data_IF_817095407008
#
_entry.id   IF_817095407008
#
_cell.length_a   1.000
_cell.length_b   1.000
_cell.length_c   1.000
_cell.angle_alpha   90.00
_cell.angle_beta   90.00
_cell.angle_gamma   90.00
#
_symmetry.space_group_name_H-M   'P 1'
#
loop_
_entity.id
_entity.type
_entity.pdbx_description
1 polymer ?
#
# COMPACT_ATOMS: atom_id res chain seq x y z
N UNK A 1 17.49 -5.31 9.56
CA UNK A 1 17.73 -6.11 7.82
C UNK A 1 18.21 -5.36 6.94
N UNK A 2 19.17 -6.11 6.36
CA UNK A 2 19.94 -5.24 4.92
C UNK A 2 18.51 -5.23 3.97
N UNK A 3 18.92 -4.56 3.26
CA UNK A 3 17.52 -4.23 1.66
C UNK A 3 17.01 -5.69 1.20
N UNK A 4 18.22 -6.16 0.79
CA UNK A 4 17.69 -7.37 0.16
C UNK A 4 16.81 -8.54 0.97
N UNK A 5 17.51 -8.89 2.29
CA UNK A 5 17.00 -8.89 3.08
C UNK A 5 15.23 -9.10 2.83
N UNK A 6 14.91 -7.93 2.92
CA UNK A 6 13.55 -7.51 3.14
C UNK A 6 12.71 -7.86 2.08
N UNK A 7 13.59 -7.77 0.55
CA UNK A 7 12.99 -7.65 -0.66
C UNK A 7 12.68 -9.60 -1.00
N UNK A 8 13.48 -10.63 -0.19
CA UNK A 8 13.71 -11.57 -0.07
C UNK A 8 12.21 -12.06 0.62
N UNK A 9 12.23 -11.50 1.79
CA UNK A 9 11.22 -11.67 3.10
C UNK A 9 10.02 -11.41 2.15
N UNK A 10 10.04 -9.72 1.31
CA UNK A 10 8.28 -9.58 1.05
C UNK A 10 8.10 -10.49 -0.19
N UNK A 11 8.54 -11.33 -1.46
CA UNK A 11 9.05 -11.73 -1.51
C UNK A 11 7.96 -13.36 -1.80
N UNK A 12 8.88 -13.38 -1.02
CA UNK A 12 8.29 -14.88 0.04
C UNK A 12 6.64 -14.92 0.89
N UNK A 13 6.30 -13.55 1.07
CA UNK A 13 4.78 -13.46 2.11
C UNK A 13 3.44 -12.93 0.92
N UNK A 14 2.29 -13.54 1.77
CA UNK A 14 1.60 -12.90 1.23
C UNK A 14 0.90 -11.90 1.38
N UNK A 15 1.14 -11.57 2.61
CA UNK A 15 0.46 -10.15 3.57
C UNK A 15 1.76 -9.28 3.98
N UNK A 16 1.55 -7.72 4.45
CA UNK A 16 2.48 -7.26 4.90
C UNK A 16 1.25 -6.70 5.21
N UNK A 17 1.60 -6.45 7.08
CA UNK A 17 0.74 -5.87 7.92
C UNK A 17 1.40 -4.63 8.79
N UNK A 18 0.86 -3.18 8.80
CA UNK A 18 1.45 -2.06 9.06
C UNK A 18 0.36 -1.13 9.92
N UNK A 19 0.04 -1.49 11.54
CA UNK A 19 -0.60 -0.31 11.90
C UNK A 19 -0.01 0.82 12.71
N UNK A 20 1.25 0.87 11.90
CA UNK A 20 1.70 2.59 12.76
C UNK A 20 1.11 3.52 12.08
N UNK A 21 1.81 4.62 12.62
CA UNK A 21 1.40 5.79 11.99
C UNK A 21 2.39 6.44 10.62
N UNK A 22 1.63 6.87 9.89
CA UNK A 22 2.47 6.91 8.38
C UNK A 22 2.16 8.62 8.23
N UNK A 23 3.36 9.14 7.86
CA UNK A 23 3.79 10.70 8.04
C UNK A 23 3.49 10.91 6.21
N UNK A 24 3.01 10.06 5.39
CA UNK A 24 2.72 10.48 4.01
C UNK A 24 3.04 9.15 3.01
N UNK A 25 3.47 9.18 1.79
CA UNK A 25 3.57 8.23 1.27
C UNK A 25 5.19 6.95 1.44
N UNK A 26 4.51 6.49 2.13
CA UNK A 26 5.69 5.58 3.08
C UNK A 26 5.99 3.96 2.05
N UNK A 27 7.79 4.49 2.33
CA UNK A 27 8.36 3.25 1.53
C UNK A 27 7.62 1.51 1.15
N UNK A 28 7.90 1.21 2.67
CA UNK A 28 7.58 -0.48 2.59
C UNK A 28 5.79 -1.12 2.40
N UNK A 29 5.00 -0.16 2.48
CA UNK A 29 3.93 -0.84 2.19
C UNK A 29 4.04 -0.98 0.48
N UNK A 30 4.94 0.30 0.10
CA UNK A 30 4.51 0.32 -1.52
C UNK A 30 5.71 -0.79 -1.78
N UNK A 31 6.53 -0.71 -1.39
CA UNK A 31 7.49 -2.25 -1.69
C UNK A 31 6.98 -3.68 -1.23
N UNK A 32 6.36 -3.66 -0.53
CA UNK A 32 5.55 -4.74 -0.06
C UNK A 32 4.16 -5.11 -1.59
N UNK A 33 3.58 -3.85 -1.64
CA UNK A 33 2.57 -4.25 -2.97
C UNK A 33 3.40 -4.82 -4.28
N UNK A 34 4.28 -3.91 -4.51
CA UNK A 34 5.31 -4.55 -5.63
C UNK A 34 5.79 -5.80 -5.74
N UNK A 35 5.90 -6.34 -4.66
CA UNK A 35 6.05 -7.76 -4.00
C UNK A 35 4.75 -8.68 -4.32
N UNK A 36 3.90 -7.90 -4.22
CA UNK A 36 2.29 -9.03 -4.78
C UNK A 36 1.96 -9.18 -3.07
N UNK A 37 2.34 -8.64 -2.00
CA UNK A 37 1.85 -8.74 -0.61
C UNK A 37 0.57 -8.08 -0.99
N UNK A 38 -0.63 -8.88 0.15
CA UNK A 38 -1.62 -7.97 0.20
C UNK A 38 -1.78 -7.08 1.10
N UNK A 39 -1.39 -5.34 1.19
CA UNK A 39 -0.73 -4.46 2.12
C UNK A 39 -2.17 -4.30 2.87
N UNK A 40 -2.41 -4.20 4.56
CA UNK A 40 -3.20 -4.38 5.03
C UNK A 40 -2.56 -3.01 6.28
N UNK A 41 -3.72 -2.15 6.51
CA UNK A 41 -3.11 -0.74 6.75
C UNK A 41 -3.75 -0.73 8.52
N UNK A 42 -3.31 0.58 8.87
CA UNK A 42 -4.54 1.14 9.96
C UNK A 42 -4.84 2.35 9.57
N UNK A 43 -5.19 3.58 9.99
CA UNK A 43 -6.25 4.44 9.85
C UNK A 43 -5.32 5.17 10.33
N UNK A 44 -4.25 5.62 10.92
CA UNK A 44 -3.37 6.55 11.20
C UNK A 44 -2.31 7.66 10.63
N UNK A 45 -2.74 8.88 10.22
CA UNK A 45 -1.69 9.28 10.03
C UNK A 45 -2.59 9.32 8.79
N UNK A 46 -1.43 9.74 7.17
CA UNK A 46 -1.81 9.04 5.97
C UNK A 46 -2.53 7.94 5.49
N UNK A 47 -1.89 6.79 6.41
CA UNK A 47 -3.10 5.25 5.85
C UNK A 47 -4.21 5.93 5.46
N UNK A 48 -5.26 6.55 6.52
CA UNK A 48 -6.34 6.78 6.39
C UNK A 48 -6.84 7.58 5.05
N UNK A 49 -6.04 7.87 3.96
CA UNK A 49 -6.45 8.82 2.77
C UNK A 49 -6.35 8.03 1.79
N UNK A 50 -7.39 8.20 0.74
CA UNK A 50 -6.92 7.62 -0.16
C UNK A 50 -5.82 7.32 -1.85
N UNK A 51 -5.03 8.45 -1.14
CA UNK A 51 -3.86 8.80 -2.64
C UNK A 51 -2.59 7.97 -1.68
N UNK A 52 -2.27 8.02 -0.79
CA UNK A 52 -0.45 7.44 -0.21
C UNK A 52 -0.42 5.99 -0.27
N UNK A 53 -1.35 5.31 0.21
CA UNK A 53 -2.12 3.69 0.27
C UNK A 53 -3.35 3.83 -0.49
N UNK A 54 -3.12 3.69 -1.98
CA UNK A 54 -4.38 3.84 -2.69
C UNK A 54 -4.58 2.31 -2.88
N UNK A 55 -5.11 1.75 -1.90
CA UNK A 55 -6.21 0.27 -1.92
C UNK A 55 -7.58 0.62 -0.91
N UNK A 56 -8.29 -0.44 -1.71
CA UNK A 56 -9.83 -0.63 -0.76
C UNK A 56 -9.57 -0.47 0.57
N UNK A 57 -10.60 0.45 1.16
CA UNK A 57 -10.86 0.50 2.39
C UNK A 57 -11.18 -1.14 3.38
N UNK A 58 -11.74 -1.97 2.70
CA UNK A 58 -11.48 -3.20 3.09
C UNK A 58 -9.97 -3.72 3.84
N UNK A 59 -9.11 -2.78 3.62
CA UNK A 59 -7.87 -3.18 3.91
C UNK A 59 -7.09 -1.81 4.45
N UNK A 60 -7.72 -1.49 5.24
CA UNK A 60 -7.82 0.02 5.99
C UNK A 60 -8.75 -0.22 7.47
N UNK A 61 -7.93 -0.83 8.35
CA UNK A 61 -8.97 -1.08 9.76
C UNK A 61 -8.02 0.13 10.62
N UNK A 62 -9.73 0.02 11.41
CA UNK A 62 -9.38 1.01 12.52
C UNK A 62 -8.97 0.33 13.68
N UNK A 63 -7.91 0.34 14.29
CA UNK A 63 -7.09 -0.37 15.50
C UNK A 63 -8.17 -0.32 16.90
N UNK A 64 -8.69 0.95 17.24
CA UNK A 64 -9.51 1.14 18.42
C UNK A 64 -11.02 0.54 18.14
N UNK A 65 -11.46 -0.15 17.41
CA UNK A 65 -12.44 -0.66 17.39
C UNK A 65 -12.93 -2.03 18.19
N UNK A 66 -13.88 -1.82 18.82
CA UNK A 66 -14.38 -3.02 19.14
C UNK A 66 -14.58 -4.37 18.44
N UNK A 67 -14.47 -4.38 17.16
CA UNK A 67 -14.32 -5.30 16.08
C UNK A 67 -12.87 -5.64 15.64
N UNK A 68 -11.95 -4.47 16.13
CA UNK A 68 -10.83 -5.00 15.36
C UNK A 68 -10.17 -6.34 14.88
N UNK A 69 -10.16 -6.75 15.96
CA UNK A 69 -8.98 -7.91 16.01
C UNK A 69 -10.04 -9.16 14.94
N UNK A 70 -11.58 -9.51 14.86
CA UNK A 70 -12.69 -10.29 13.97
C UNK A 70 -12.06 -9.78 12.60
N UNK A 71 -12.50 -8.55 12.60
CA UNK A 71 -11.84 -7.96 11.56
C UNK A 71 -11.11 -7.98 10.57
N UNK A 72 -9.53 -8.55 11.36
CA UNK A 72 -8.16 -8.32 10.60
C UNK A 72 -8.25 -10.07 10.95
N UNK A 73 -8.95 -10.91 11.57
CA UNK A 73 -8.84 -12.06 11.52
C UNK A 73 -9.45 -12.81 10.61
N UNK A 74 -11.05 -11.96 9.92
CA UNK A 74 -12.03 -12.77 8.87
C UNK A 74 -10.65 -12.20 7.57
N UNK A 75 -10.40 -10.99 7.51
CA UNK A 75 -9.50 -11.06 6.27
C UNK A 75 -8.29 -11.67 6.03
N UNK A 76 -7.94 -12.15 6.96
CA UNK A 76 -6.97 -12.73 6.57
C UNK A 76 -6.99 -13.94 6.19
N UNK A 77 -8.38 -14.86 6.60
CA UNK A 77 -8.64 -16.00 6.68
C UNK A 77 -9.18 -16.21 4.64
N UNK A 78 -9.82 -14.44 4.52
CA UNK A 78 -10.41 -14.43 2.99
C UNK A 78 -9.15 -14.55 1.93
N UNK A 79 -8.02 -13.39 2.83
CA UNK A 79 -6.39 -13.35 1.91
C UNK A 79 -6.01 -14.91 1.41
N UNK A 80 -6.05 -15.64 2.19
CA UNK A 80 -5.43 -17.26 2.38
C UNK A 80 -6.42 -18.47 1.24
N UNK A 81 -7.82 -18.02 1.61
CA UNK A 81 -8.70 -19.20 0.33
C UNK A 81 -8.62 -18.40 -1.02
N UNK A 82 -9.13 -16.57 -0.88
CA UNK A 82 -9.06 -16.55 -2.27
C UNK A 82 -7.92 -15.60 -2.59
N UNK A 83 -6.45 -15.78 -2.50
CA UNK A 83 -5.68 -15.22 -2.90
C UNK A 83 -5.41 -14.13 -3.30
N UNK A 84 -5.69 -14.69 -5.51
CA UNK A 84 -5.46 -13.96 -6.53
C UNK A 84 -7.08 -13.04 -6.49
N UNK A 85 -7.78 -13.47 -5.81
CA UNK A 85 -8.88 -12.30 -5.99
C UNK A 85 -8.56 -10.95 -4.97
N UNK A 86 -8.29 -10.96 -3.92
CA UNK A 86 -7.32 -9.72 -3.13
C UNK A 86 -6.51 -9.00 -3.79
N UNK A 87 -5.53 -9.89 -4.41
CA UNK A 87 -4.37 -9.35 -5.16
C UNK A 87 -4.64 -8.60 -5.98
N UNK A 88 -5.89 -9.19 -6.98
CA UNK A 88 -5.69 -8.12 -8.08
C UNK A 88 -6.73 -7.04 -7.39
N UNK A 89 -6.91 -6.80 -6.79
CA UNK A 89 -7.72 -5.10 -5.61
C UNK A 89 -6.32 -4.41 -6.47
N UNK A 90 -5.18 -4.79 -6.02
CA UNK A 90 -3.77 -4.07 -5.71
C UNK A 90 -3.56 -3.83 -7.21
N UNK A 91 -3.87 -4.00 -8.25
CA UNK A 91 -3.53 -3.93 -9.65
C UNK A 91 -3.54 -2.47 -9.94
N UNK A 92 -4.51 -1.71 -9.48
CA UNK A 92 -4.51 0.08 -9.50
C UNK A 92 -2.94 0.99 -8.94
N UNK A 93 -2.75 0.27 -8.05
CA UNK A 93 -2.01 1.05 -6.84
C UNK A 93 -0.54 0.39 -7.55
N UNK A 94 -0.23 -0.73 -7.75
CA UNK A 94 1.09 -1.35 -8.59
C UNK A 94 1.39 -0.12 -9.94
N UNK A 95 0.30 -0.37 -10.34
CA UNK A 95 0.20 0.14 -11.79
C UNK A 95 0.98 2.22 -11.80
N UNK A 96 0.10 2.85 -10.52
CA UNK A 96 0.37 4.03 -9.99
C UNK A 96 2.25 3.88 -9.89
N UNK A 97 2.46 2.59 -8.81
CA UNK A 97 3.75 3.13 -8.13
C UNK A 97 4.63 2.69 -9.44
N UNK A 98 4.18 2.03 -10.46
CA UNK A 98 5.46 1.88 -11.97
C UNK A 98 5.55 2.91 -12.05
N UNK A 99 4.21 3.99 -12.24
CA UNK A 99 4.65 5.09 -13.01
C UNK A 99 5.06 6.31 -12.41
N UNK A 100 5.34 6.10 -11.66
CA UNK A 100 5.25 7.65 -10.40
C UNK A 100 6.66 8.22 -10.50
N UNK A 101 7.71 7.45 -11.17
CA UNK A 101 9.03 8.35 -11.81
C UNK A 101 8.67 9.05 -12.88
N UNK A 102 7.75 8.60 -13.53
CA UNK A 102 7.62 8.98 -14.79
C UNK A 102 6.76 10.17 -14.98
N UNK A 103 5.76 10.12 -13.85
CA UNK A 103 4.48 11.16 -14.03
C UNK A 103 5.16 12.35 -13.26
N UNK A 104 6.18 12.33 -12.14
CA UNK A 104 7.20 13.41 -11.47
C UNK A 104 8.01 13.66 -12.35
N UNK A 105 8.06 13.19 -13.63
CA UNK A 105 9.27 13.72 -14.14
C UNK A 105 8.50 15.00 -15.53
N UNK A 106 7.33 14.56 -15.40
CA UNK A 106 6.56 15.12 -16.67
C UNK A 106 5.84 16.40 -15.97
N UNK A 107 5.91 16.28 -14.39
CA UNK A 107 4.95 17.15 -13.27
C UNK A 107 6.22 18.47 -13.25
N UNK A 108 7.42 18.43 -12.99
CA UNK A 108 8.49 18.86 -13.21
C UNK A 108 8.61 20.00 -14.66
N UNK A 109 8.11 19.02 -15.40
CA UNK A 109 8.50 19.87 -16.65
C UNK A 109 7.19 20.52 -17.03
N UNK A 110 6.33 20.38 -16.31
CA UNK A 110 4.90 21.35 -16.84
C UNK A 110 5.04 22.39 -15.81
N UNK A 111 5.56 22.37 -14.47
CA UNK A 111 5.83 23.59 -13.62
C UNK A 111 6.85 24.49 -14.06
N UNK A 112 8.01 24.12 -14.97
CA UNK A 112 8.81 24.75 -15.16
C UNK A 112 8.31 25.56 -16.43
N UNK A 113 7.62 24.91 -17.49
CA UNK A 113 6.86 25.29 -18.28
C UNK A 113 5.84 26.44 -18.52
N UNK A 114 5.15 26.62 -17.09
CA UNK A 114 4.01 27.25 -16.68
C UNK A 114 4.79 28.99 -16.32
N UNK A 115 6.15 28.75 -15.46
CA UNK A 115 6.63 29.66 -14.46
C UNK A 115 7.16 30.49 -15.94
N UNK A 116 7.03 30.42 -17.17
CA UNK A 116 7.69 31.29 -18.57
C UNK A 116 6.72 31.76 -19.32
N UNK A 117 5.67 31.94 -18.57
CA UNK A 117 4.60 32.87 -18.84
C UNK A 117 3.83 34.01 -17.70
#
# INVERSE_FOLDING_TARGET
MKAKQVSELLSESKIYIDFGEHPGKDRIPREAAMAKCVVITGVKGSAKNKYDIEVPDKYKIEENSEVFINTVGELISDIFENYEANLSDFTSYIEKIKKEKEVFQEQVCQFLSNENK
#
